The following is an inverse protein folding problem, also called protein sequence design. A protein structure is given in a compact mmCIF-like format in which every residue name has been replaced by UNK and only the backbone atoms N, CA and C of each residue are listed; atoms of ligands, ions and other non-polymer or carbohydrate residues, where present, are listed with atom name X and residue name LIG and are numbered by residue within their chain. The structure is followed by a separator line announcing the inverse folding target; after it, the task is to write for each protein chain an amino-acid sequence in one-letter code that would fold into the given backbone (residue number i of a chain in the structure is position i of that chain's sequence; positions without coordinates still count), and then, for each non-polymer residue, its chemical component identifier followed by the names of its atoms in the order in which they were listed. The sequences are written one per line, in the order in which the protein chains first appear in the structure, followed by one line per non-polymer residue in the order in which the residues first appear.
data_IF_631722872119
#
_entry.id   IF_631722872119
#
_cell.length_a   1.000
_cell.length_b   1.000
_cell.length_c   1.000
_cell.angle_alpha   90.00
_cell.angle_beta   90.00
_cell.angle_gamma   90.00
#
_symmetry.space_group_name_H-M   'P 1'
#
loop_
_entity.id
_entity.type
_entity.pdbx_description
1 polymer ?
#
# COMPACT_ATOMS: atom_id res chain seq x y z
N UNK A 1 -15.45 12.58 8.50
CA UNK A 1 -14.82 11.87 7.66
C UNK A 1 -15.25 10.34 7.97
N UNK A 2 -16.40 9.44 7.45
CA UNK A 2 -17.43 8.37 7.85
C UNK A 2 -16.28 7.03 7.84
N UNK A 3 -15.02 6.82 7.60
CA UNK A 3 -14.31 5.81 7.57
C UNK A 3 -13.07 6.03 7.72
N UNK A 4 -12.81 5.19 9.37
CA UNK A 4 -11.83 4.99 10.01
C UNK A 4 -11.11 4.11 9.96
N UNK A 5 -10.39 3.62 9.33
CA UNK A 5 -9.05 3.22 9.51
C UNK A 5 -7.80 4.07 9.76
N UNK A 6 -8.13 5.46 8.98
CA UNK A 6 -7.24 6.63 9.14
C UNK A 6 -6.78 7.43 10.67
N UNK A 7 -7.09 6.73 11.78
CA UNK A 7 -6.58 7.48 13.21
C UNK A 7 -5.14 7.39 13.00
N UNK A 8 -4.41 6.61 12.74
CA UNK A 8 -3.60 5.81 13.26
C UNK A 8 -2.07 6.51 12.36
N UNK A 9 -2.38 7.80 11.50
CA UNK A 9 -1.39 8.42 10.55
C UNK A 9 -0.39 9.33 11.01
N UNK A 10 -0.36 9.83 12.35
CA UNK A 10 0.62 10.33 12.94
C UNK A 10 1.66 9.71 13.40
N UNK A 11 1.68 7.86 13.48
CA UNK A 11 2.85 7.26 14.13
C UNK A 11 2.66 6.15 12.96
N UNK A 12 3.39 6.64 11.66
CA UNK A 12 4.14 5.65 10.28
C UNK A 12 5.03 4.62 11.10
N UNK A 13 6.11 5.74 11.73
CA UNK A 13 7.09 5.05 12.55
C UNK A 13 7.01 3.63 13.09
N UNK A 14 5.94 4.02 14.62
CA UNK A 14 5.62 2.78 15.23
C UNK A 14 4.49 1.72 14.53
N UNK A 15 3.77 2.29 13.42
CA UNK A 15 3.00 1.37 12.61
C UNK A 15 4.19 0.40 11.70
N UNK A 16 5.17 1.04 11.16
CA UNK A 16 6.14 0.05 10.52
C UNK A 16 6.79 -1.15 11.92
N UNK A 17 7.23 -0.18 12.89
CA UNK A 17 7.86 -1.17 14.13
C UNK A 17 6.80 -2.32 14.40
N UNK A 18 5.31 -1.71 14.66
CA UNK A 18 4.70 -3.21 14.82
C UNK A 18 3.84 -3.92 14.49
N UNK A 19 3.85 -3.19 12.69
CA UNK A 19 3.42 -4.52 11.91
C UNK A 19 4.22 -4.81 11.18
N UNK A 20 5.09 -4.13 10.34
CA UNK A 20 5.76 -4.21 9.20
C UNK A 20 7.10 -4.95 9.37
N UNK A 21 7.77 -4.41 10.59
CA UNK A 21 9.16 -5.07 11.01
C UNK A 21 8.80 -6.25 12.21
N UNK A 22 8.71 -7.11 11.58
CA UNK A 22 8.16 -8.21 12.65
C UNK A 22 8.43 -9.42 12.15
N UNK A 23 9.19 -10.32 12.94
CA UNK A 23 10.01 -11.65 12.31
C UNK A 23 8.77 -12.38 11.50
N UNK A 24 7.98 -12.57 11.74
CA UNK A 24 6.71 -13.00 10.91
C UNK A 24 6.82 -12.61 9.76
N UNK A 25 6.54 -11.07 8.91
CA UNK A 25 6.01 -10.16 8.29
C UNK A 25 7.42 -10.68 7.76
N UNK A 26 8.97 -10.59 7.76
CA UNK A 26 9.86 -10.69 7.32
C UNK A 26 10.26 -12.23 6.69
N UNK A 27 9.70 -12.73 7.42
CA UNK A 27 9.78 -14.13 6.68
C UNK A 27 8.96 -14.53 6.10
N UNK A 28 7.79 -13.99 6.04
CA UNK A 28 6.79 -14.16 4.80
C UNK A 28 7.82 -13.47 3.59
N UNK A 29 8.29 -12.00 3.30
CA UNK A 29 8.61 -11.24 2.62
C UNK A 29 9.80 -12.46 2.04
N UNK A 30 10.75 -12.98 2.90
CA UNK A 30 12.08 -13.46 2.44
C UNK A 30 11.69 -14.42 1.71
N UNK A 31 10.45 -15.19 2.56
CA UNK A 31 10.06 -16.41 1.47
C UNK A 31 9.68 -16.58 0.00
N UNK A 32 8.94 -15.26 -0.40
CA UNK A 32 8.41 -14.54 -1.70
C UNK A 32 9.11 -14.00 -1.98
N UNK A 33 9.86 -12.98 -1.74
CA UNK A 33 11.12 -12.22 -2.58
C UNK A 33 11.60 -12.39 -3.62
N UNK A 34 11.74 -13.66 -4.30
CA UNK A 34 12.94 -13.68 -5.32
C UNK A 34 11.61 -14.15 -6.19
N UNK A 35 10.71 -14.70 -5.85
CA UNK A 35 9.52 -15.45 -7.06
C UNK A 35 8.51 -14.28 -7.58
N UNK A 36 8.05 -13.82 -6.12
CA UNK A 36 6.92 -13.11 -6.32
C UNK A 36 7.37 -11.51 -6.42
N UNK A 37 7.79 -10.89 -4.92
CA UNK A 37 7.97 -9.42 -4.47
C UNK A 37 8.88 -8.54 -5.45
N UNK A 38 9.48 -8.75 -5.92
CA UNK A 38 10.87 -8.45 -6.80
C UNK A 38 10.25 -8.55 -7.78
N UNK A 39 10.21 -9.49 -8.78
CA UNK A 39 9.19 -9.54 -10.01
C UNK A 39 8.27 -8.69 -10.44
N UNK A 40 7.27 -8.62 -9.53
CA UNK A 40 6.15 -7.76 -9.07
C UNK A 40 6.53 -6.42 -9.17
N UNK A 41 7.46 -5.93 -8.52
CA UNK A 41 8.25 -4.32 -8.38
C UNK A 41 8.94 -4.61 -9.68
N UNK A 42 9.61 -5.36 -10.40
CA UNK A 42 10.53 -4.81 -11.64
C UNK A 42 9.56 -4.93 -12.77
N UNK A 43 8.25 -5.30 -12.69
CA UNK A 43 7.55 -5.59 -14.03
C UNK A 43 6.68 -4.40 -13.91
N UNK A 44 5.99 -3.40 -13.25
CA UNK A 44 5.76 -2.08 -12.71
C UNK A 44 6.73 -0.99 -12.87
N UNK A 45 8.14 -1.26 -12.16
CA UNK A 45 9.03 -0.37 -12.17
C UNK A 45 9.51 0.52 -13.39
N UNK A 46 9.93 1.85 -13.61
CA UNK A 46 10.53 2.55 -14.37
C UNK A 46 12.00 2.56 -13.47
N UNK A 47 13.08 2.32 -14.45
CA UNK A 47 14.32 2.39 -14.12
C UNK A 47 15.03 4.26 -14.90
N UNK A 48 15.39 4.40 -13.54
CA UNK A 48 16.75 5.80 -14.18
C UNK A 48 17.75 5.48 -14.48
N UNK A 49 18.24 6.73 -15.28
CA UNK A 49 19.63 6.74 -15.81
C UNK A 49 20.79 6.42 -15.05
N UNK A 50 20.66 6.15 -13.58
CA UNK A 50 21.16 5.64 -12.70
C UNK A 50 21.24 4.41 -12.09
N UNK A 51 20.35 3.65 -13.06
CA UNK A 51 20.33 2.32 -13.12
C UNK A 51 19.28 1.86 -11.90
N UNK A 52 18.81 2.70 -10.90
CA UNK A 52 17.88 2.62 -9.57
C UNK A 52 16.40 2.47 -9.95
N UNK A 53 16.00 1.71 -9.44
CA UNK A 53 14.27 1.50 -9.85
C UNK A 53 13.23 1.93 -8.79
N UNK A 54 12.36 2.67 -9.21
CA UNK A 54 11.18 3.26 -8.72
C UNK A 54 9.87 2.86 -9.70
N UNK A 55 8.83 2.85 -8.88
CA UNK A 55 7.40 3.51 -9.25
C UNK A 55 7.06 4.81 -8.86
N UNK A 56 6.43 4.94 -10.14
CA UNK A 56 5.24 6.38 -9.80
C UNK A 56 4.02 6.13 -9.68
N UNK A 57 3.39 7.33 -9.07
CA UNK A 57 2.15 7.14 -8.90
C UNK A 57 1.17 6.17 -9.57
N UNK A 58 1.03 6.66 -10.90
CA UNK A 58 0.96 5.81 -12.23
C UNK A 58 1.10 4.12 -12.30
N UNK A 59 2.26 4.10 -11.96
CA UNK A 59 2.80 2.61 -12.35
C UNK A 59 2.48 1.44 -10.78
N UNK A 60 1.84 2.89 -10.11
CA UNK A 60 0.99 1.80 -8.42
C UNK A 60 -0.19 1.30 -9.14
N UNK A 61 -1.03 2.81 -9.37
CA UNK A 61 -2.30 2.14 -10.02
C UNK A 61 -2.54 1.36 -11.24
N UNK A 62 -1.28 1.16 -12.18
CA UNK A 62 -1.39 0.16 -12.85
C UNK A 62 -1.16 -1.43 -12.16
N UNK A 63 -0.55 -1.30 -11.47
CA UNK A 63 -0.15 -2.65 -10.24
C UNK A 63 -1.42 -3.21 -9.94
N UNK A 64 -2.06 -2.26 -9.29
CA UNK A 64 -3.65 -2.69 -8.52
C UNK A 64 -4.47 -2.74 -9.56
N UNK A 65 -4.93 -2.27 -10.67
CA UNK A 65 -5.82 -2.74 -11.82
C UNK A 65 -5.04 -4.22 -11.94
N UNK A 66 -3.98 -4.29 -12.57
CA UNK A 66 -2.99 -5.99 -12.92
C UNK A 66 -3.42 -6.79 -11.75
N UNK A 67 -3.87 -6.47 -10.64
CA UNK A 67 -3.82 -7.01 -9.51
C UNK A 67 -5.68 -7.21 -9.14
N UNK A 68 -6.27 -6.71 -9.59
CA UNK A 68 -7.39 -6.34 -9.53
C UNK A 68 -8.76 -5.84 -8.31
N UNK A 69 -7.64 -5.16 -7.21
CA UNK A 69 -7.92 -4.62 -6.37
C UNK A 69 -8.02 -2.96 -6.47
N UNK A 70 -8.66 -2.93 -5.66
CA UNK A 70 -9.51 -1.57 -5.45
C UNK A 70 -9.85 -0.90 -6.29
N UNK A 71 -10.58 -1.64 -7.26
CA UNK A 71 -11.25 -1.44 -9.00
C UNK A 71 -12.00 0.12 -8.62
N UNK A 72 -11.86 1.03 -9.13
CA UNK A 72 -12.38 2.64 -9.19
C UNK A 72 -13.24 2.77 -10.34
N UNK A 73 -14.44 1.32 -10.90
CA UNK A 73 -15.44 1.29 -11.32
C UNK A 73 -16.45 0.95 -10.27
N UNK A 74 -17.72 1.00 -10.76
CA UNK A 74 -18.96 1.02 -9.61
C UNK A 74 -19.60 2.27 -8.94
N UNK A 75 -19.85 1.63 -7.11
CA UNK A 75 -20.14 2.48 -6.30
C UNK A 75 -19.28 2.98 -5.59
N UNK A 76 -18.31 2.03 -5.18
CA UNK A 76 -17.10 2.23 -4.25
C UNK A 76 -15.87 2.64 -5.31
N UNK A 77 -15.90 3.28 -6.53
CA UNK A 77 -14.93 3.19 -7.24
C UNK A 77 -14.53 4.67 -6.86
N UNK A 78 -15.43 6.34 -6.42
CA UNK A 78 -14.39 6.92 -5.58
C UNK A 78 -13.67 6.83 -3.96
N UNK A 79 -14.38 5.77 -3.76
CA UNK A 79 -13.23 5.95 -2.04
C UNK A 79 -12.16 4.81 -2.76
N UNK A 80 -12.13 3.88 -3.69
CA UNK A 80 -11.19 2.92 -4.05
C UNK A 80 -9.67 3.96 -4.56
N UNK A 81 -10.83 4.85 -5.60
CA UNK A 81 -9.56 5.80 -5.81
C UNK A 81 -8.71 6.98 -4.76
N UNK A 82 -9.38 7.20 -3.75
CA UNK A 82 -8.59 7.49 -2.52
C UNK A 82 -8.31 6.92 -1.93
N UNK A 83 -8.32 5.41 -1.48
CA UNK A 83 -7.17 4.75 -1.10
C UNK A 83 -5.91 3.93 -1.42
N UNK A 84 -6.27 4.34 -2.61
CA UNK A 84 -5.10 4.17 -3.84
C UNK A 84 -3.91 5.46 -3.71
N UNK A 85 -4.19 6.24 -3.62
CA UNK A 85 -3.82 7.48 -3.92
C UNK A 85 -3.30 7.71 -2.00
N UNK A 86 -3.96 7.33 -1.25
CA UNK A 86 -3.16 7.39 0.39
C UNK A 86 -2.21 6.03 0.79
N UNK A 87 -2.29 5.29 0.24
CA UNK A 87 -1.41 3.89 0.18
C UNK A 87 -0.21 3.76 -0.16
N UNK A 88 -0.26 4.88 -1.42
CA UNK A 88 0.95 5.98 -1.99
C UNK A 88 1.97 7.01 -1.28
N UNK A 89 1.13 7.76 -0.75
CA UNK A 89 1.15 9.26 0.05
C UNK A 89 2.22 8.50 0.62
N UNK A 90 1.26 7.48 2.21
CA UNK A 90 1.74 7.00 3.01
C UNK A 90 3.09 6.07 3.02
N UNK A 91 3.50 5.21 2.08
CA UNK A 91 4.19 4.54 1.66
C UNK A 91 5.94 6.06 1.40
N UNK A 92 5.80 6.61 0.35
CA UNK A 92 6.39 7.44 0.01
C UNK A 92 7.12 8.47 0.58
N UNK A 93 6.48 8.89 2.26
CA UNK A 93 6.79 9.93 2.85
C UNK A 93 8.17 9.36 3.95
N UNK A 94 8.78 8.67 3.30
CA UNK A 94 10.47 7.88 4.39
C UNK A 94 11.40 9.09 4.17
N UNK A 95 11.09 9.88 3.59
CA UNK A 95 12.37 10.81 3.23
C UNK A 95 11.92 12.06 2.76
N UNK A 96 11.09 12.90 3.40
CA UNK A 96 10.89 14.07 2.56
C UNK A 96 11.65 15.23 2.72
N UNK A 97 12.64 15.48 2.19
CA UNK A 97 13.06 16.21 1.47
C UNK A 97 12.81 17.37 0.30
N UNK A 98 11.69 17.98 0.48
CA UNK A 98 11.13 18.36 -1.00
C UNK A 98 11.72 19.37 -1.58
N UNK A 99 12.82 19.87 -1.08
CA UNK A 99 13.93 21.01 -1.60
C UNK A 99 14.84 20.48 -2.54
N UNK A 100 15.21 19.63 -2.49
CA UNK A 100 16.13 18.95 -3.76
C UNK A 100 15.75 17.44 -4.19
N UNK A 101 14.84 17.10 -3.70
CA UNK A 101 14.34 15.85 -4.21
C UNK A 101 13.00 15.23 -4.64
N UNK A 102 12.51 14.75 -5.72
CA UNK A 102 11.08 14.52 -5.92
C UNK A 102 11.68 12.85 -5.58
N UNK A 103 11.99 12.38 -4.92
CA UNK A 103 11.45 11.57 -4.10
C UNK A 103 10.27 10.94 -3.50
N UNK A 104 9.50 11.85 -2.82
CA UNK A 104 8.49 12.42 -2.99
C UNK A 104 7.51 11.41 -3.62
N UNK A 105 7.99 11.62 -4.79
CA UNK A 105 6.75 11.46 -6.15
C UNK A 105 7.33 10.16 -6.14
N UNK A 106 8.10 9.16 -5.67
CA UNK A 106 8.39 7.83 -6.03
C UNK A 106 8.30 6.70 -5.25
N UNK A 107 8.41 5.58 -5.71
CA UNK A 107 8.29 4.56 -4.38
C UNK A 107 9.57 3.69 -4.85
N UNK A 108 10.65 3.98 -4.10
CA UNK A 108 11.66 2.83 -4.44
C UNK A 108 11.29 1.29 -3.63
N UNK A 109 12.37 0.46 -3.38
CA UNK A 109 11.85 -0.95 -3.11
C UNK A 109 11.13 -1.03 -1.91
N UNK A 110 11.98 -0.48 -0.65
CA UNK A 110 11.45 -0.12 0.66
C UNK A 110 10.18 -0.03 0.77
N UNK A 111 9.75 1.28 -0.31
CA UNK A 111 8.55 1.86 0.20
C UNK A 111 7.15 1.14 -0.86
N UNK A 112 7.81 0.53 -1.80
CA UNK A 112 6.90 -0.36 -2.10
C UNK A 112 6.65 -1.81 -1.17
N UNK A 113 7.18 -1.97 -0.85
CA UNK A 113 6.78 -3.46 0.53
C UNK A 113 6.07 -2.73 1.43
N UNK A 114 6.43 -1.54 1.66
CA UNK A 114 5.53 -0.49 3.13
C UNK A 114 4.11 -0.31 2.50
N UNK A 115 3.95 -0.01 1.18
CA UNK A 115 2.47 -0.04 0.26
C UNK A 115 1.81 -1.16 -0.18
N UNK A 116 2.80 -2.44 -0.40
CA UNK A 116 2.18 -3.66 0.01
C UNK A 116 0.99 -4.07 1.43
N UNK A 117 1.99 -3.73 2.72
CA UNK A 117 1.56 -4.00 3.80
C UNK A 117 0.26 -3.74 3.95
N UNK A 118 0.60 -1.93 3.71
CA UNK A 118 -0.33 -1.39 4.35
C UNK A 118 -1.81 -1.45 3.03
N UNK A 119 -1.46 -2.00 1.85
CA UNK A 119 -2.63 -2.55 1.19
C UNK A 119 -3.46 -3.86 1.74
N UNK A 120 -2.48 -4.81 1.90
CA UNK A 120 -3.16 -6.29 3.05
C UNK A 120 -4.14 -5.77 3.73
N UNK A 121 -3.11 -4.65 5.12
CA UNK A 121 -3.70 -4.47 6.31
C UNK A 121 -4.98 -3.62 6.00
N UNK A 122 -5.51 -2.93 5.19
CA UNK A 122 -6.55 -2.11 4.33
C UNK A 122 -7.82 -2.79 4.23
N UNK A 123 -7.15 -4.06 3.16
CA UNK A 123 -8.09 -5.04 3.09
C UNK A 123 -9.03 -6.09 3.74
N UNK A 124 -7.91 -6.15 4.87
CA UNK A 124 -8.48 -7.39 6.20
C UNK A 124 -9.68 -6.28 6.44
N UNK A 125 -8.94 -4.97 6.58
CA UNK A 125 -9.72 -4.54 7.53
C UNK A 125 -11.23 -3.81 7.45
N UNK A 126 -11.21 -4.31 6.11
CA UNK A 126 -12.43 -4.30 5.25
C UNK A 126 -13.45 -5.18 5.03
N UNK A 127 -12.66 -6.83 5.22
CA UNK A 127 -13.08 -8.23 5.09
C UNK A 127 -13.88 -7.95 6.56
N UNK A 128 -13.23 -7.75 7.65
CA UNK A 128 -13.63 -7.83 8.88
C UNK A 128 -14.72 -6.71 9.55
N UNK A 129 -14.59 -5.42 8.96
CA UNK A 129 -15.78 -4.77 9.08
C UNK A 129 -17.02 -5.07 8.62
N UNK A 130 -16.93 -5.89 7.00
CA UNK A 130 -17.90 -6.49 6.27
C UNK A 130 -18.45 -7.31 7.33
N UNK A 131 -18.02 -8.54 7.72
CA UNK A 131 -17.96 -9.71 8.38
C UNK A 131 -18.94 -9.41 9.80
N UNK A 132 -18.55 -8.43 10.26
CA UNK A 132 -19.11 -7.59 11.89
C UNK A 132 -20.47 -6.58 11.34
N UNK A 133 -20.33 -6.08 10.56
CA UNK A 133 -21.74 -5.51 9.78
C UNK A 133 -23.06 -6.88 9.51
N UNK A 134 -22.39 -7.80 8.99
CA UNK A 134 -23.42 -9.05 8.72
C UNK A 134 -24.20 -9.56 9.88
N UNK A 135 -23.22 -9.71 10.78
CA UNK A 135 -23.57 -10.54 12.25
C UNK A 135 -24.22 -9.97 12.94
N UNK A 136 -24.20 -7.95 12.96
CA UNK A 136 -24.74 -7.22 13.31
C UNK A 136 -26.84 -7.07 12.54
N UNK A 137 -26.78 -7.07 11.37
CA UNK A 137 -28.02 -7.58 10.54
C UNK A 137 -28.60 -8.37 10.64
N UNK A 138 -27.93 -10.08 11.24
CA UNK A 138 -28.21 -11.06 11.53
C UNK A 138 -28.83 -11.02 12.82
N UNK A 139 -28.66 -10.51 13.81
CA UNK A 139 -28.91 -10.33 14.91
C UNK A 139 -30.20 -9.55 14.99
N UNK A 140 -30.81 -8.43 14.27
CA UNK A 140 -32.13 -7.73 13.88
C UNK A 140 -33.30 -8.55 13.45
#
# INVERSE_FOLDING_TARGET
YPYPPMKNIFKCVQWRADVLHTEVVEAVYRKHMPDVVGPLFQAFSSTKPSQERFLTLEDWFALLDALRVLSCQGNDGQMHAWDRSWLWQMSAMSHVDELTSCRHLELVFVEFLEALARLVALLRSRQRAAVASAEEEERW
#
